data_IF_141835132356
#
_entry.id   IF_141835132356
#
_cell.length_a   1.000
_cell.length_b   1.000
_cell.length_c   1.000
_cell.angle_alpha   90.00
_cell.angle_beta   90.00
_cell.angle_gamma   90.00
#
_symmetry.space_group_name_H-M   'P 1'
#
loop_
_entity.id
_entity.type
_entity.pdbx_description
1 polymer ?
#
# COMPACT_ATOMS: atom_id res chain seq x y z
N UNK A 1 -24.80 -22.57 -37.20
CA UNK A 1 -23.40 -21.73 -37.54
C UNK A 1 -23.51 -20.45 -37.18
N UNK A 2 -23.01 -20.10 -36.02
CA UNK A 2 -23.57 -18.62 -35.44
C UNK A 2 -22.24 -18.19 -35.27
N UNK A 3 -21.41 -16.86 -36.41
CA UNK A 3 -19.84 -16.45 -36.17
C UNK A 3 -19.57 -15.70 -35.13
N UNK A 4 -17.98 -16.14 -35.34
CA UNK A 4 -17.47 -16.04 -33.66
C UNK A 4 -17.10 -14.14 -33.87
N UNK A 5 -17.97 -13.14 -34.29
CA UNK A 5 -17.72 -11.70 -34.90
C UNK A 5 -18.36 -10.87 -33.97
N UNK A 6 -19.48 -11.10 -33.49
CA UNK A 6 -20.72 -10.41 -33.48
C UNK A 6 -21.24 -10.57 -31.92
N UNK A 7 -20.39 -10.25 -30.66
CA UNK A 7 -20.75 -10.34 -29.42
C UNK A 7 -21.15 -8.71 -29.34
N UNK A 8 -22.22 -7.88 -28.76
CA UNK A 8 -22.02 -6.61 -28.76
C UNK A 8 -20.93 -6.53 -27.49
N UNK A 9 -20.58 -5.34 -27.71
CA UNK A 9 -19.44 -4.67 -27.10
C UNK A 9 -19.62 -4.68 -25.78
N UNK A 10 -20.63 -4.72 -24.80
CA UNK A 10 -20.81 -5.10 -23.93
C UNK A 10 -20.33 -6.21 -23.24
N UNK A 11 -20.63 -7.47 -23.79
CA UNK A 11 -20.34 -8.63 -23.43
C UNK A 11 -18.79 -8.89 -23.08
N UNK A 12 -18.28 -8.25 -24.31
CA UNK A 12 -16.57 -8.15 -24.06
C UNK A 12 -16.06 -7.46 -23.37
N UNK A 13 -16.70 -6.33 -22.72
CA UNK A 13 -15.75 -5.80 -21.62
C UNK A 13 -16.26 -6.58 -20.39
N UNK A 14 -17.63 -6.86 -20.30
CA UNK A 14 -17.68 -7.53 -18.98
C UNK A 14 -16.95 -9.09 -18.93
N UNK A 15 -16.49 -9.26 -20.11
CA UNK A 15 -15.18 -10.94 -19.91
C UNK A 15 -14.11 -10.43 -19.68
N UNK A 16 -13.99 -9.19 -20.22
CA UNK A 16 -12.81 -8.59 -19.74
C UNK A 16 -12.73 -8.23 -18.00
N UNK A 17 -13.38 -7.79 -17.38
CA UNK A 17 -13.75 -7.19 -16.18
C UNK A 17 -13.80 -8.51 -15.24
N UNK A 18 -14.77 -9.04 -15.56
CA UNK A 18 -14.68 -10.29 -15.31
C UNK A 18 -13.56 -10.75 -14.95
N UNK A 19 -12.61 -11.64 -15.84
CA UNK A 19 -11.07 -12.02 -15.98
C UNK A 19 -10.20 -11.03 -15.17
N UNK A 20 -10.30 -9.34 -15.48
CA UNK A 20 -9.91 -8.74 -14.26
C UNK A 20 -9.67 -8.85 -13.18
N UNK A 21 -11.37 -8.62 -12.56
CA UNK A 21 -11.93 -8.64 -10.94
C UNK A 21 -11.34 -10.49 -10.37
N UNK A 22 -11.60 -11.66 -11.42
CA UNK A 22 -10.88 -12.46 -10.83
C UNK A 22 -9.09 -12.82 -11.05
N UNK A 23 -8.39 -11.96 -11.66
CA UNK A 23 -7.11 -11.78 -11.46
C UNK A 23 -6.77 -10.95 -9.87
N UNK A 24 -7.46 -9.50 -9.89
CA UNK A 24 -7.89 -8.94 -8.83
C UNK A 24 -7.69 -9.74 -7.41
N UNK A 25 -9.11 -10.73 -7.41
CA UNK A 25 -9.25 -11.32 -6.51
C UNK A 25 -8.35 -12.54 -6.19
N UNK A 26 -7.75 -12.78 -7.32
CA UNK A 26 -6.84 -13.94 -7.03
C UNK A 26 -5.42 -13.69 -7.20
N UNK A 27 -5.22 -11.72 -6.87
CA UNK A 27 -3.53 -11.20 -6.04
C UNK A 27 -3.99 -10.76 -4.70
N UNK A 28 -5.37 -10.78 -4.49
CA UNK A 28 -5.80 -10.12 -3.13
C UNK A 28 -5.82 -11.46 -2.24
N UNK A 29 -6.07 -12.52 -3.00
CA UNK A 29 -6.59 -13.82 -2.25
C UNK A 29 -4.90 -14.91 -2.53
N UNK A 30 -4.39 -14.84 -3.38
CA UNK A 30 -3.08 -15.07 -2.95
C UNK A 30 -1.80 -14.14 -2.44
N UNK A 31 -2.60 -12.76 -1.80
CA UNK A 31 -1.32 -12.18 -1.03
C UNK A 31 -1.98 -12.50 0.08
N UNK A 32 -3.21 -13.28 0.55
CA UNK A 32 -3.58 -14.30 1.54
C UNK A 32 -2.94 -15.72 1.81
N UNK A 33 -1.77 -15.33 2.61
CA UNK A 33 -1.47 -16.70 3.13
C UNK A 33 -2.37 -16.63 4.50
N UNK A 34 -3.41 -17.84 4.78
CA UNK A 34 -4.01 -17.81 5.61
C UNK A 34 -3.80 -17.70 7.10
N UNK A 35 -2.84 -16.83 7.30
CA UNK A 35 -2.41 -16.45 9.08
C UNK A 35 -2.80 -15.06 9.61
N UNK A 36 -2.89 -14.57 9.96
CA UNK A 36 -3.25 -12.92 11.11
C UNK A 36 -1.80 -12.22 11.00
N UNK A 37 -0.27 -13.11 10.61
CA UNK A 37 0.62 -12.98 10.33
C UNK A 37 0.67 -11.97 9.02
N UNK A 38 0.63 -12.85 8.03
CA UNK A 38 0.38 -12.47 6.41
C UNK A 38 -0.01 -11.32 6.08
N UNK A 39 -1.47 -10.95 6.69
CA UNK A 39 -1.83 -9.77 6.41
C UNK A 39 -0.97 -8.28 7.22
N UNK A 40 -0.66 -8.38 8.43
CA UNK A 40 0.07 -7.34 8.80
C UNK A 40 1.20 -6.97 8.30
N UNK A 41 2.43 -8.19 7.91
CA UNK A 41 3.63 -8.10 7.08
C UNK A 41 3.02 -7.43 5.88
N UNK A 42 1.94 -8.25 5.04
CA UNK A 42 1.91 -7.28 3.80
C UNK A 42 1.68 -5.37 3.28
N UNK A 43 0.69 -5.17 4.92
CA UNK A 43 0.43 -3.87 5.26
C UNK A 43 2.05 -3.22 5.53
N UNK A 44 2.72 -3.41 6.25
CA UNK A 44 4.16 -3.07 6.61
C UNK A 44 4.67 -3.01 5.50
N UNK A 45 5.05 -3.90 4.56
CA UNK A 45 5.74 -4.10 3.70
C UNK A 45 5.74 -2.67 2.71
N UNK A 46 3.78 -2.70 2.32
CA UNK A 46 3.89 -1.72 1.67
C UNK A 46 3.70 -0.46 2.09
N UNK A 47 3.46 -0.11 3.09
CA UNK A 47 3.99 0.87 3.93
C UNK A 47 5.47 1.51 4.19
N UNK A 48 6.15 0.33 3.72
CA UNK A 48 8.02 1.16 3.62
C UNK A 48 8.02 1.55 2.37
N UNK A 49 7.42 0.40 1.38
CA UNK A 49 7.90 0.81 -0.27
C UNK A 49 6.78 2.19 -0.48
N UNK A 50 5.75 2.47 0.09
CA UNK A 50 5.36 4.01 -0.07
C UNK A 50 6.18 4.87 0.46
N UNK A 51 6.85 5.02 1.59
CA UNK A 51 7.36 5.50 2.51
C UNK A 51 9.13 5.65 1.10
N UNK A 52 9.63 4.81 0.96
CA UNK A 52 10.36 4.58 0.08
C UNK A 52 10.20 5.26 -1.39
N UNK A 53 8.96 5.09 -2.08
CA UNK A 53 9.07 6.14 -3.30
C UNK A 53 8.68 7.11 -3.59
N UNK A 54 7.76 7.65 -2.19
CA UNK A 54 8.25 8.79 -1.90
C UNK A 54 9.51 9.99 -1.66
N UNK A 55 10.53 9.29 -0.88
CA UNK A 55 11.63 9.81 -0.63
C UNK A 55 12.24 9.42 -2.35
N UNK A 56 12.61 8.46 -3.28
CA UNK A 56 13.23 8.30 -4.57
C UNK A 56 12.51 9.68 -5.28
N UNK A 57 11.04 9.61 -5.43
CA UNK A 57 10.84 10.87 -5.95
C UNK A 57 11.30 11.97 -5.98
N UNK A 58 11.01 12.55 -4.57
CA UNK A 58 11.83 14.41 -4.05
C UNK A 58 13.23 13.60 -4.17
N UNK A 59 14.13 12.63 -4.31
CA UNK A 59 15.48 12.74 -4.17
C UNK A 59 15.55 12.77 -5.96
N UNK A 60 15.09 12.44 -6.51
CA UNK A 60 15.39 12.39 -8.14
C UNK A 60 14.63 14.21 -8.16
N UNK A 61 13.70 14.02 -8.25
CA UNK A 61 13.41 15.86 -8.68
C UNK A 61 14.03 16.95 -7.62
N UNK A 62 14.80 16.59 -6.70
CA UNK A 62 15.83 17.75 -6.17
C UNK A 62 16.90 17.62 -6.41
N UNK A 63 17.44 16.05 -6.87
CA UNK A 63 18.65 16.37 -7.57
C UNK A 63 18.39 17.42 -9.55
N UNK A 64 17.39 16.78 -9.84
CA UNK A 64 17.42 17.54 -11.35
C UNK A 64 16.75 18.85 -10.80
N UNK A 65 16.08 19.74 -9.99
CA UNK A 65 16.16 20.69 -9.95
C UNK A 65 17.74 21.92 -9.08
N UNK A 66 18.57 20.92 -8.71
CA UNK A 66 20.20 21.21 -8.15
C UNK A 66 20.66 21.54 -9.07
N UNK A 67 20.92 20.76 -10.26
CA UNK A 67 21.33 21.18 -11.61
C UNK A 67 20.89 21.86 -12.30
N UNK A 68 19.95 22.40 -12.49
CA UNK A 68 19.42 23.42 -13.16
C UNK A 68 20.15 24.44 -12.66
N UNK A 69 19.88 24.86 -11.56
CA UNK A 69 19.56 25.62 -10.56
C UNK A 69 21.43 26.56 -10.04
N UNK A 70 22.08 24.99 -10.15
CA UNK A 70 23.35 25.21 -9.45
C UNK A 70 23.71 25.26 -8.13
N UNK A 71 22.92 24.84 -7.45
CA UNK A 71 22.64 25.29 -6.35
C UNK A 71 22.58 24.23 -4.89
N UNK A 72 23.20 22.63 -5.74
CA UNK A 72 23.28 21.67 -4.80
C UNK A 72 24.01 21.94 -3.82
N UNK A 73 23.72 21.65 -2.64
CA UNK A 73 22.17 20.76 -2.25
C UNK A 73 21.10 20.93 -2.06
N UNK A 74 20.94 22.51 -2.13
CA UNK A 74 20.15 23.50 -1.12
C UNK A 74 18.54 22.73 -1.71
N UNK A 75 18.09 22.82 -2.82
CA UNK A 75 16.88 21.97 -3.04
C UNK A 75 16.53 21.10 -2.59
N UNK A 76 17.56 19.82 -2.86
CA UNK A 76 17.48 18.59 -2.29
C UNK A 76 16.95 18.70 -0.67
N UNK A 77 17.96 19.23 0.00
CA UNK A 77 17.86 19.58 1.36
C UNK A 77 16.28 20.32 1.65
N UNK A 78 15.51 20.92 1.09
CA UNK A 78 14.72 21.66 0.86
C UNK A 78 13.44 21.04 0.63
N UNK A 79 13.89 19.71 -0.05
CA UNK A 79 12.07 18.83 -0.91
C UNK A 79 12.43 17.87 -0.25
N UNK A 80 13.62 17.83 1.22
CA UNK A 80 13.33 16.22 2.02
C UNK A 80 12.10 16.76 2.47
N UNK A 81 12.18 16.67 3.36
CA UNK A 81 11.02 17.04 4.72
C UNK A 81 9.35 17.22 3.87
N UNK A 82 9.55 17.75 2.23
CA UNK A 82 8.06 17.16 1.76
C UNK A 82 8.52 15.86 1.07
N UNK A 83 9.03 15.15 1.17
CA UNK A 83 9.02 13.91 0.68
C UNK A 83 8.80 12.66 1.85
N UNK A 84 9.10 13.22 2.81
CA UNK A 84 9.09 12.81 4.00
C UNK A 84 7.18 13.22 4.74
N UNK A 85 7.20 13.86 4.54
CA UNK A 85 5.47 14.37 4.78
C UNK A 85 4.31 13.74 3.61
N UNK A 86 5.23 13.61 2.26
CA UNK A 86 4.21 13.02 1.43
C UNK A 86 4.35 11.10 1.65
N UNK A 87 5.66 10.70 1.80
CA UNK A 87 5.34 9.40 2.32
C UNK A 87 4.73 9.30 3.24
N UNK A 88 4.82 10.00 4.03
CA UNK A 88 4.05 9.52 6.11
C UNK A 88 2.21 9.88 5.36
N UNK A 89 2.40 11.30 4.45
CA UNK A 89 0.18 11.04 3.85
C UNK A 89 -0.10 9.88 3.20
N UNK A 90 0.94 8.95 2.26
CA UNK A 90 0.70 7.63 1.14
C UNK A 90 0.01 6.91 2.65
N UNK A 91 1.13 6.30 3.82
CA UNK A 91 0.84 5.65 4.69
C UNK A 91 -0.54 6.02 5.24
N UNK A 92 -0.67 6.98 5.77
CA UNK A 92 -1.75 7.60 6.63
C UNK A 92 -2.95 7.18 5.26
N UNK A 93 -2.84 7.17 4.54
CA UNK A 93 -4.32 7.21 3.66
C UNK A 93 -4.16 5.82 3.79
N UNK A 94 -3.61 4.94 2.86
CA UNK A 94 -3.40 3.55 3.16
C UNK A 94 -3.97 2.92 4.43
N UNK A 95 -3.62 3.04 5.52
CA UNK A 95 -4.28 2.87 6.67
C UNK A 95 -5.69 3.82 7.30
N UNK A 96 -6.16 4.71 6.91
CA UNK A 96 -7.25 5.26 6.45
C UNK A 96 -8.68 3.61 5.76
N UNK A 97 -8.04 3.02 5.35
CA UNK A 97 -8.75 1.93 4.34
C UNK A 97 -9.91 1.28 5.54
N UNK A 98 -10.73 1.02 5.10
CA UNK A 98 -11.15 0.12 6.42
C UNK A 98 -11.17 -1.49 7.10
N UNK A 99 -9.72 -1.83 6.50
CA UNK A 99 -8.67 -2.99 6.77
C UNK A 99 -7.91 -2.36 7.86
N UNK A 100 -7.32 -1.38 8.14
CA UNK A 100 -6.94 -0.89 9.35
C UNK A 100 -7.65 -0.32 10.46
N UNK A 101 -8.56 -0.05 10.19
CA UNK A 101 -10.32 0.16 10.90
C UNK A 101 -9.92 -1.13 11.80
N UNK A 102 -10.23 -2.75 11.12
CA UNK A 102 -10.58 -3.70 11.66
C UNK A 102 -9.13 -4.19 12.61
N UNK A 103 -8.14 -3.77 12.27
CA UNK A 103 -7.22 -4.59 12.63
C UNK A 103 -6.65 -3.31 13.78
N UNK A 104 -6.52 -2.04 13.78
CA UNK A 104 -6.50 -1.24 15.02
C UNK A 104 -7.78 -1.19 15.99
N UNK A 105 -9.26 -1.48 15.65
CA UNK A 105 -10.27 -1.02 16.19
C UNK A 105 -11.14 -2.76 16.42
N UNK A 106 -10.35 -3.57 16.52
CA UNK A 106 -10.34 -5.00 17.24
C UNK A 106 -9.17 -5.35 17.68
N UNK A 107 -9.08 -5.47 19.42
CA UNK A 107 -7.95 -6.03 20.07
C UNK A 107 -6.82 -5.12 19.50
N UNK A 108 -6.40 -4.16 20.51
CA UNK A 108 -5.23 -3.54 20.93
C UNK A 108 -4.17 -4.71 21.22
N UNK A 109 -2.92 -4.21 21.32
CA UNK A 109 -1.68 -5.04 21.58
C UNK A 109 -2.14 -5.76 22.83
N UNK A 110 -2.27 -7.24 22.78
CA UNK A 110 -1.99 -8.34 24.00
C UNK A 110 -1.11 -7.90 24.52
N UNK A 111 -1.29 -7.34 25.90
CA UNK A 111 -0.24 -7.43 26.64
C UNK A 111 0.05 -8.90 26.98
N UNK A 112 1.38 -9.71 27.40
CA UNK A 112 0.93 -10.77 28.27
C UNK A 112 0.58 -10.50 29.25
N UNK A 113 -0.68 -10.84 29.50
CA UNK A 113 -0.71 -11.14 30.79
C UNK A 113 0.10 -11.51 31.56
N UNK A 114 0.93 -11.12 32.55
CA UNK A 114 1.51 -11.77 33.56
C UNK A 114 0.66 -13.02 34.27
N UNK A 115 0.76 -14.07 34.37
CA UNK A 115 0.33 -15.16 34.94
C UNK A 115 0.81 -14.36 36.24
N UNK A 116 0.00 -14.17 37.45
CA UNK A 116 0.20 -13.69 38.79
C UNK A 116 -0.48 -15.01 39.42
N UNK A 117 0.32 -16.21 39.03
CA UNK A 117 0.09 -17.50 40.20
C UNK A 117 -0.04 -16.95 41.67
N UNK A 118 -1.10 -16.62 42.46
CA UNK A 118 -1.42 -16.75 43.78
C UNK A 118 -2.61 -16.55 44.25
N UNK A 119 -3.11 -18.35 44.03
CA UNK A 119 -4.31 -18.74 44.96
C UNK A 119 -4.66 -20.19 44.73
N UNK A 120 -3.42 -21.08 45.11
CA UNK A 120 -4.40 -22.15 46.42
C UNK A 120 -2.88 -23.11 46.65
#
# INVERSE_FOLDING_TARGET
MTEPGQRPPADRREDFERRLEQKLSERQGAAAPDTTEGSAAGLAMRAVTELLVGLAVCMVGGYYADKYFGTAPWIMLALMPFGLAAGVANVMRLSNSKQAKEVLGGKGPVAPSVTDDDED
#
